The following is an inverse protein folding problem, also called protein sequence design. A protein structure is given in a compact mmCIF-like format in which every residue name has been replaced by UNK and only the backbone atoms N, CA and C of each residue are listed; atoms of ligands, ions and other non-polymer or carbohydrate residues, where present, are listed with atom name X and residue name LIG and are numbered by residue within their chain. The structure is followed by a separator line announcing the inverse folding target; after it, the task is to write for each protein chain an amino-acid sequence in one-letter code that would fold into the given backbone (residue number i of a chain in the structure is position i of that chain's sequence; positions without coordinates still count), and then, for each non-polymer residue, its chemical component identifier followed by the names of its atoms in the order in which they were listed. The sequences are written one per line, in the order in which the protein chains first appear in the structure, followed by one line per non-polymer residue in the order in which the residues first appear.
data_IF_416596740908
#
_entry.id   IF_416596740908
#
_cell.length_a   1.000
_cell.length_b   1.000
_cell.length_c   1.000
_cell.angle_alpha   90.00
_cell.angle_beta   90.00
_cell.angle_gamma   90.00
#
_symmetry.space_group_name_H-M   'P 1'
#
loop_
_entity.id
_entity.type
_entity.pdbx_description
1 polymer ?
#
# COMPACT_ATOMS: atom_id res chain seq x y z
N UNK A 1 63.04 24.92 -41.16
CA UNK A 1 62.00 24.00 -40.51
C UNK A 1 61.07 24.31 -41.72
N UNK A 2 60.61 23.61 -42.57
CA UNK A 2 59.60 23.00 -43.35
C UNK A 2 58.28 23.35 -43.31
N UNK A 3 57.65 23.86 -43.89
CA UNK A 3 55.68 24.06 -43.87
C UNK A 3 55.40 22.45 -43.02
N UNK A 4 55.62 21.59 -44.36
CA UNK A 4 55.47 20.29 -43.86
C UNK A 4 55.21 19.91 -42.17
N UNK A 5 55.92 20.03 -41.14
CA UNK A 5 55.90 20.09 -40.05
C UNK A 5 55.11 20.68 -39.55
N UNK A 6 54.56 21.78 -39.73
CA UNK A 6 53.69 22.65 -38.90
C UNK A 6 51.73 22.28 -39.07
N UNK A 7 52.14 21.76 -40.57
CA UNK A 7 50.79 20.88 -41.49
C UNK A 7 50.32 19.93 -40.63
N UNK A 8 51.61 18.96 -40.17
CA UNK A 8 50.89 17.47 -39.21
C UNK A 8 50.91 17.51 -37.88
N UNK A 9 51.49 18.90 -36.85
CA UNK A 9 51.01 19.32 -36.25
C UNK A 9 49.72 19.91 -36.03
N UNK A 10 49.36 20.60 -36.75
CA UNK A 10 47.87 20.83 -36.68
C UNK A 10 46.88 19.87 -36.70
N UNK A 11 47.03 19.26 -37.47
CA UNK A 11 46.10 17.98 -38.03
C UNK A 11 45.98 17.15 -36.73
N UNK A 12 47.33 16.87 -36.01
CA UNK A 12 47.22 16.10 -34.46
C UNK A 12 46.11 17.03 -33.78
N UNK A 13 46.63 18.07 -33.72
CA UNK A 13 46.18 19.04 -32.16
C UNK A 13 44.48 18.94 -32.92
N UNK A 14 43.80 19.07 -33.50
CA UNK A 14 43.06 19.13 -34.21
C UNK A 14 41.88 17.60 -34.04
N UNK A 15 43.01 16.33 -34.27
CA UNK A 15 42.15 15.57 -34.16
C UNK A 15 41.76 14.99 -32.65
N UNK A 16 42.77 15.70 -31.77
CA UNK A 16 43.38 15.44 -30.05
C UNK A 16 42.28 15.49 -29.03
N UNK A 17 41.85 17.01 -30.18
CA UNK A 17 40.33 18.19 -29.33
C UNK A 17 39.32 17.28 -29.62
N UNK A 18 39.07 17.12 -30.95
CA UNK A 18 37.97 16.55 -31.49
C UNK A 18 37.21 14.76 -30.96
N UNK A 19 38.43 14.08 -30.26
CA UNK A 19 38.19 12.97 -29.62
C UNK A 19 38.13 13.18 -28.26
N UNK A 20 38.88 14.51 -27.56
CA UNK A 20 38.03 15.22 -26.44
C UNK A 20 37.07 15.37 -26.26
N UNK A 21 36.33 16.35 -27.16
CA UNK A 21 35.16 16.85 -27.29
C UNK A 21 33.82 15.74 -27.69
N UNK A 22 34.57 14.08 -28.50
CA UNK A 22 33.57 13.28 -28.68
C UNK A 22 33.10 12.60 -26.97
N UNK A 23 34.49 12.30 -26.30
CA UNK A 23 34.64 11.63 -24.77
C UNK A 23 33.43 12.21 -24.07
N UNK A 24 33.51 13.83 -24.44
CA UNK A 24 32.63 14.81 -22.82
C UNK A 24 31.27 14.74 -23.45
N UNK A 25 30.92 14.58 -24.70
CA UNK A 25 29.49 14.19 -24.82
C UNK A 25 29.20 12.89 -24.93
N UNK A 26 29.57 11.82 -24.95
CA UNK A 26 29.36 10.40 -24.52
C UNK A 26 28.91 10.07 -23.03
N UNK A 27 30.02 10.85 -22.15
CA UNK A 27 30.07 11.03 -20.59
C UNK A 27 28.68 11.89 -20.70
N UNK A 28 28.32 12.61 -21.08
CA UNK A 28 27.08 13.75 -21.20
C UNK A 28 25.77 13.18 -21.18
N UNK A 29 25.89 11.75 -22.35
CA UNK A 29 24.47 11.28 -22.25
C UNK A 29 24.54 9.86 -21.62
N UNK A 30 25.27 9.80 -20.74
CA UNK A 30 25.39 8.57 -19.78
C UNK A 30 24.55 9.09 -18.66
N UNK A 31 24.80 10.07 -18.34
CA UNK A 31 24.27 10.51 -16.78
C UNK A 31 22.86 11.12 -17.01
N UNK A 32 22.28 11.24 -18.46
CA UNK A 32 20.66 11.63 -18.33
C UNK A 32 19.63 9.70 -18.29
N UNK A 33 20.26 8.73 -17.99
CA UNK A 33 19.37 7.69 -18.11
C UNK A 33 19.68 7.48 -15.95
N UNK A 34 19.49 8.31 -15.05
CA UNK A 34 18.40 8.72 -14.09
C UNK A 34 17.44 8.07 -14.73
N UNK A 35 16.77 7.01 -14.16
CA UNK A 35 15.38 6.83 -14.00
C UNK A 35 14.86 7.58 -12.92
N UNK A 36 13.98 8.51 -12.89
CA UNK A 36 13.33 9.41 -12.63
C UNK A 36 12.11 7.95 -12.07
N UNK A 37 12.53 7.13 -11.14
CA UNK A 37 11.15 6.86 -10.14
C UNK A 37 10.61 7.66 -9.50
N UNK A 38 9.47 8.54 -10.80
CA UNK A 38 8.44 9.46 -9.83
C UNK A 38 7.38 8.51 -8.98
N UNK A 39 8.13 8.57 -7.56
CA UNK A 39 7.54 7.99 -6.65
C UNK A 39 6.45 9.15 -6.20
N UNK A 40 5.63 10.16 -7.20
CA UNK A 40 4.54 10.70 -7.03
C UNK A 40 3.35 10.03 -7.64
N UNK A 41 3.47 9.11 -8.65
CA UNK A 41 2.96 8.18 -9.48
C UNK A 41 1.79 7.50 -8.70
N UNK A 42 0.56 7.63 -9.14
CA UNK A 42 -0.48 7.19 -7.93
C UNK A 42 -0.92 6.12 -8.96
N UNK A 43 -1.16 4.58 -7.76
CA UNK A 43 -1.41 3.42 -8.80
C UNK A 43 -2.81 3.58 -9.21
N UNK A 44 -3.38 3.68 -10.17
CA UNK A 44 -5.04 3.12 -11.17
C UNK A 44 -5.42 2.34 -10.14
N UNK A 45 -6.57 2.96 -9.61
CA UNK A 45 -7.82 2.83 -9.24
C UNK A 45 -8.90 1.76 -9.60
N UNK A 46 -8.96 0.13 -9.53
CA UNK A 46 -9.58 -0.94 -10.32
C UNK A 46 -11.17 -0.35 -10.01
N UNK A 47 -12.16 -0.32 -11.07
CA UNK A 47 -13.49 -0.81 -11.10
C UNK A 47 -13.77 -1.69 -10.81
N UNK A 48 -14.89 -2.02 -9.84
CA UNK A 48 -15.74 -3.31 -9.26
C UNK A 48 -16.23 -3.67 -10.83
N UNK A 49 -16.34 -5.04 -11.28
CA UNK A 49 -17.43 -5.16 -12.20
C UNK A 49 -18.88 -5.40 -11.77
N UNK A 50 -19.35 -5.43 -12.85
CA UNK A 50 -20.98 -6.08 -12.51
C UNK A 50 -21.09 -7.19 -11.66
N UNK A 51 -21.56 -7.38 -10.42
CA UNK A 51 -21.78 -8.33 -10.03
C UNK A 51 -20.65 -8.65 -8.47
N UNK A 52 -19.53 -7.86 -9.12
CA UNK A 52 -18.15 -7.51 -7.73
C UNK A 52 -18.89 -6.25 -6.89
N UNK A 53 -18.21 -6.36 -5.70
CA UNK A 53 -18.71 -5.31 -4.47
C UNK A 53 -17.26 -4.70 -4.30
N UNK A 54 -17.29 -3.68 -3.34
CA UNK A 54 -16.16 -3.05 -3.00
C UNK A 54 -16.62 -2.94 -1.22
N UNK A 55 -14.73 -3.01 -0.88
CA UNK A 55 -15.01 -2.96 1.03
C UNK A 55 -13.65 -1.85 1.60
N UNK A 56 -13.72 -0.87 2.33
CA UNK A 56 -12.44 -0.26 2.20
C UNK A 56 -12.49 -0.33 4.00
N UNK A 57 -11.21 -0.70 4.56
CA UNK A 57 -10.69 -1.14 5.79
C UNK A 57 -9.43 0.03 5.81
N UNK A 58 -9.15 0.44 7.31
CA UNK A 58 -7.90 0.86 7.90
C UNK A 58 -7.69 0.16 8.81
N UNK A 59 -6.09 -0.67 9.06
CA UNK A 59 -5.88 -1.36 10.38
C UNK A 59 -3.88 -1.28 10.46
N UNK A 60 -3.71 -0.04 10.66
CA UNK A 60 -2.04 0.13 10.81
C UNK A 60 -1.73 0.48 9.11
N UNK A 61 -0.32 0.04 9.43
CA UNK A 61 -0.15 0.03 7.66
C UNK A 61 -0.46 -0.73 6.45
N UNK A 62 -0.98 -0.52 5.49
CA UNK A 62 -1.30 -0.88 4.00
C UNK A 62 -0.95 -1.78 3.65
N UNK A 63 0.32 -2.10 3.96
CA UNK A 63 1.17 -3.08 2.97
C UNK A 63 0.89 -4.79 3.73
N UNK A 64 0.64 -4.60 5.15
CA UNK A 64 0.24 -6.09 5.39
C UNK A 64 -1.37 -6.37 5.25
N UNK A 65 -2.19 -5.15 5.53
CA UNK A 65 -3.50 -5.49 4.66
C UNK A 65 -3.88 -5.80 3.97
N UNK A 66 -3.42 -5.16 3.00
CA UNK A 66 -3.24 -5.48 1.11
C UNK A 66 -3.44 -6.76 0.91
N UNK A 67 -2.10 -7.39 1.47
CA UNK A 67 -1.53 -8.90 1.73
C UNK A 67 -2.54 -9.79 2.02
N UNK A 68 -2.96 -9.10 2.95
CA UNK A 68 -3.80 -10.36 3.88
C UNK A 68 -5.18 -10.19 3.23
N UNK A 69 -6.30 -9.46 2.80
CA UNK A 69 -6.98 -9.89 1.81
C UNK A 69 -7.22 -10.15 0.50
N UNK A 70 -5.25 -9.90 -0.02
CA UNK A 70 -5.40 -10.65 -1.25
C UNK A 70 -4.79 -12.01 -1.29
N UNK A 71 -4.93 -12.94 0.10
CA UNK A 71 -4.89 -14.28 0.40
C UNK A 71 -6.53 -14.76 0.58
N UNK A 72 -7.17 -13.91 0.67
CA UNK A 72 -8.19 -14.67 0.78
C UNK A 72 -8.87 -15.21 -0.70
N UNK A 73 -9.40 -16.16 -0.46
CA UNK A 73 -10.66 -16.73 -1.49
C UNK A 73 -11.78 -15.91 -1.73
N UNK A 74 -12.42 -15.47 -3.21
CA UNK A 74 -13.05 -14.33 -3.71
C UNK A 74 -12.73 -13.10 -3.35
N UNK A 75 -11.89 -12.42 -3.36
CA UNK A 75 -10.87 -11.45 -3.28
C UNK A 75 -10.08 -11.28 -4.83
N UNK A 76 -10.72 -10.57 -5.29
CA UNK A 76 -10.50 -10.47 -6.70
C UNK A 76 -9.41 -9.24 -6.86
N UNK A 77 -9.60 -8.09 -6.03
CA UNK A 77 -8.19 -6.91 -5.92
C UNK A 77 -8.04 -6.38 -4.76
N UNK A 78 -6.92 -5.80 -4.13
CA UNK A 78 -7.05 -5.17 -2.90
C UNK A 78 -6.05 -3.85 -3.22
N UNK A 79 -6.39 -2.71 -2.80
CA UNK A 79 -5.50 -1.69 -3.48
C UNK A 79 -5.27 -0.82 -2.43
N UNK A 80 -3.65 -0.65 -1.75
CA UNK A 80 -3.53 0.42 -0.63
C UNK A 80 -4.03 2.32 -1.24
N UNK A 81 -4.10 2.59 -0.17
CA UNK A 81 -4.23 3.82 -0.53
C UNK A 81 -4.87 4.67 1.48
N UNK A 82 -5.54 5.98 0.68
CA UNK A 82 -5.76 6.57 1.87
C UNK A 82 -7.54 6.92 2.15
N UNK A 83 -8.09 7.13 2.72
CA UNK A 83 -9.35 6.75 3.07
C UNK A 83 -9.81 7.91 4.91
N UNK A 84 -11.20 8.71 4.72
CA UNK A 84 -11.10 8.86 5.78
C UNK A 84 -10.93 10.27 6.51
N UNK A 85 -10.27 11.38 5.46
CA UNK A 85 -9.78 12.55 5.88
C UNK A 85 -10.81 13.74 4.73
N UNK A 86 -10.09 14.80 4.77
CA UNK A 86 -10.54 15.74 4.15
C UNK A 86 -9.37 16.51 2.86
N UNK A 87 -8.28 15.85 2.81
CA UNK A 87 -7.42 16.51 1.94
C UNK A 87 -8.01 16.03 0.77
N UNK A 88 -7.81 16.45 -0.64
CA UNK A 88 -7.90 15.77 -1.80
C UNK A 88 -6.44 15.62 -1.95
N UNK A 89 -6.43 14.59 -3.08
CA UNK A 89 -5.68 13.87 -3.83
C UNK A 89 -4.66 13.68 -2.58
N UNK A 90 -4.18 13.54 -1.36
CA UNK A 90 -3.34 13.09 -0.73
C UNK A 90 -2.02 12.51 -1.51
N UNK A 91 -0.79 12.72 -0.77
CA UNK A 91 0.62 12.34 -1.05
C UNK A 91 0.69 11.34 0.25
N UNK A 92 1.75 10.18 0.45
CA UNK A 92 2.28 9.28 1.04
C UNK A 92 2.66 10.45 2.36
N UNK A 93 3.27 11.36 2.18
CA UNK A 93 4.33 11.91 3.30
C UNK A 93 2.93 12.92 3.68
N UNK A 94 2.14 13.73 2.83
CA UNK A 94 1.16 14.05 3.95
C UNK A 94 0.02 13.64 4.70
N UNK A 95 -0.25 12.48 4.19
CA UNK A 95 -0.89 11.12 5.32
C UNK A 95 -0.20 10.81 6.46
N UNK A 96 1.22 10.60 6.32
CA UNK A 96 2.04 10.15 7.35
C UNK A 96 2.40 11.65 8.03
N UNK A 97 2.30 12.59 7.64
CA UNK A 97 2.34 13.87 8.69
C UNK A 97 1.20 13.91 9.76
N UNK A 98 -0.17 13.16 9.57
CA UNK A 98 -0.87 13.18 10.42
C UNK A 98 -1.81 14.27 10.32
N UNK A 99 -1.96 15.25 9.15
CA UNK A 99 -2.47 16.34 9.26
C UNK A 99 -3.62 16.50 8.13
N UNK A 100 -3.61 15.48 7.20
CA UNK A 100 -4.35 15.31 6.37
C UNK A 100 -6.26 14.40 6.37
N UNK A 101 -5.68 13.99 8.18
CA UNK A 101 -6.92 13.63 8.33
C UNK A 101 -7.09 12.11 8.19
N UNK A 102 -6.57 11.45 7.12
CA UNK A 102 -6.43 10.25 6.06
C UNK A 102 -5.80 9.12 6.82
N UNK A 103 -6.69 7.97 7.19
CA UNK A 103 -5.70 6.42 7.40
C UNK A 103 -5.31 6.08 6.52
N UNK A 104 -3.54 4.96 6.09
CA UNK A 104 -3.68 4.25 5.52
C UNK A 104 -4.91 3.59 5.43
N UNK A 105 -5.31 3.04 4.18
CA UNK A 105 -6.82 2.06 4.34
C UNK A 105 -6.36 1.16 3.09
N UNK A 106 -6.94 0.18 2.87
CA UNK A 106 -7.00 -0.73 1.85
C UNK A 106 -8.22 -0.87 1.17
N UNK A 107 -8.74 -0.31 -0.05
CA UNK A 107 -9.95 -0.71 -0.89
C UNK A 107 -9.85 -2.18 -1.64
N UNK A 108 -10.63 -3.06 -0.94
CA UNK A 108 -11.07 -4.76 -2.00
C UNK A 108 -12.03 -4.65 -2.22
N UNK A 109 -11.89 -5.29 -3.71
CA UNK A 109 -12.70 -5.59 -4.72
C UNK A 109 -13.13 -7.52 -4.47
N UNK A 110 -13.83 -7.52 -4.22
CA UNK A 110 -14.92 -8.96 -4.25
C UNK A 110 -16.17 -9.88 -4.80
N UNK A 111 -16.13 -11.02 -4.96
CA UNK A 111 -17.28 -11.43 -5.30
C UNK A 111 -17.74 -11.80 -3.58
N UNK A 112 -19.19 -11.57 -4.19
CA UNK A 112 -20.01 -11.69 -2.85
C UNK A 112 -20.62 -13.48 -3.08
N UNK A 113 -20.75 -14.16 -3.80
CA UNK A 113 -20.99 -15.08 -3.73
C UNK A 113 -20.04 -16.16 -3.15
N UNK A 114 -18.30 -15.48 -3.24
CA UNK A 114 -17.23 -16.44 -2.54
C UNK A 114 -16.76 -16.21 -1.29
N UNK A 115 -16.98 -14.69 -0.76
CA UNK A 115 -17.06 -14.40 0.15
C UNK A 115 -17.32 -13.29 0.99
N UNK A 116 -18.39 -13.13 2.08
CA UNK A 116 -19.01 -12.61 2.50
C UNK A 116 -18.38 -10.71 2.95
N UNK A 117 -19.23 -9.57 3.67
CA UNK A 117 -18.57 -8.79 3.91
C UNK A 117 -18.46 -9.05 5.11
N UNK A 118 -19.40 -10.34 5.90
CA UNK A 118 -19.18 -10.13 7.84
C UNK A 118 -17.52 -10.78 7.76
N UNK A 119 -17.21 -12.08 6.66
CA UNK A 119 -15.74 -12.70 6.58
C UNK A 119 -15.02 -11.96 5.98
N UNK A 120 -14.94 -10.86 5.00
CA UNK A 120 -13.77 -9.69 5.10
C UNK A 120 -13.73 -8.75 6.97
N UNK A 121 -14.85 -8.47 7.21
CA UNK A 121 -14.58 -8.05 8.91
C UNK A 121 -14.06 -8.58 9.78
N UNK A 122 -14.22 -10.30 9.52
CA UNK A 122 -13.45 -11.19 10.66
C UNK A 122 -12.21 -11.40 10.50
N UNK A 123 -11.68 -11.26 9.08
CA UNK A 123 -10.18 -10.90 8.78
C UNK A 123 -9.69 -9.69 8.90
N UNK A 124 -10.22 -8.52 8.85
CA UNK A 124 -9.88 -7.43 9.15
C UNK A 124 -9.81 -7.22 10.72
N UNK A 125 -10.51 -7.97 11.46
CA UNK A 125 -10.21 -7.86 13.27
C UNK A 125 -9.28 -9.10 13.29
N UNK A 126 -8.58 -9.97 12.73
CA UNK A 126 -7.85 -10.92 13.05
C UNK A 126 -6.44 -10.02 12.70
N UNK A 127 -6.30 -9.38 11.69
CA UNK A 127 -4.95 -8.92 11.24
C UNK A 127 -4.23 -7.94 11.80
N UNK A 128 -5.41 -7.14 13.08
CA UNK A 128 -4.34 -5.82 13.68
C UNK A 128 -5.22 -6.27 15.24
N UNK A 129 -4.16 -4.87 15.97
CA UNK A 129 -4.92 -4.75 17.53
C UNK A 129 -6.27 -3.88 16.91
N UNK A 130 -7.01 -3.88 17.11
CA UNK A 130 -8.18 -3.07 17.11
C UNK A 130 -8.55 -2.25 18.34
N UNK A 131 -7.77 -2.55 19.57
CA UNK A 131 -7.58 -1.12 20.70
C UNK A 131 -6.95 -0.39 20.74
N UNK A 132 -5.94 -0.29 19.51
CA UNK A 132 -5.15 0.45 19.76
C UNK A 132 -5.55 1.85 19.49
N UNK A 133 -5.48 2.60 19.90
CA UNK A 133 -5.68 4.32 19.92
C UNK A 133 -4.95 4.72 18.51
N UNK A 134 -4.99 5.31 17.73
CA UNK A 134 -4.52 6.09 16.74
C UNK A 134 -2.74 5.29 16.61
N UNK A 135 -2.57 4.42 16.71
CA UNK A 135 -0.96 3.86 16.22
C UNK A 135 -1.63 2.10 16.34
N UNK A 136 -1.00 1.33 15.53
CA UNK A 136 -0.73 0.02 14.97
C UNK A 136 0.37 -0.87 15.90
N UNK A 137 1.19 -1.30 16.62
CA UNK A 137 1.99 -2.13 16.92
C UNK A 137 3.32 -0.76 17.11
N UNK A 138 4.28 -0.77 16.26
CA UNK A 138 5.35 0.43 16.09
C UNK A 138 4.99 1.81 15.41
N UNK A 139 4.08 1.24 14.78
CA UNK A 139 3.50 2.67 14.09
C UNK A 139 2.49 3.54 14.80
N UNK A 140 2.64 4.52 14.54
CA UNK A 140 2.25 5.66 15.84
C UNK A 140 2.06 7.06 14.65
N UNK A 141 0.26 6.97 15.15
CA UNK A 141 0.14 8.50 14.23
C UNK A 141 -1.50 7.96 14.26
N UNK A 142 -2.34 9.21 13.86
CA UNK A 142 -3.72 8.78 13.28
C UNK A 142 -3.84 8.37 11.90
N UNK A 143 -2.42 7.90 11.15
CA UNK A 143 -2.81 7.35 10.05
C UNK A 143 -2.92 5.99 9.77
N UNK A 144 -2.44 5.69 11.35
CA UNK A 144 -2.70 4.21 11.49
C UNK A 144 -3.94 3.56 12.46
N UNK A 145 -4.51 4.42 12.32
CA UNK A 145 -5.87 4.50 12.99
C UNK A 145 -6.54 2.91 12.67
N UNK A 146 -7.86 2.58 13.54
CA UNK A 146 -8.16 1.10 13.12
C UNK A 146 -9.71 2.09 12.86
N UNK A 147 -10.26 1.66 11.30
CA UNK A 147 -12.04 2.18 10.77
C UNK A 147 -12.18 1.27 9.83
N UNK A 148 -13.28 0.62 10.02
CA UNK A 148 -14.56 0.26 9.04
C UNK A 148 -14.74 0.90 7.96
N UNK A 149 -15.04 0.61 7.14
CA UNK A 149 -16.36 2.21 6.56
C UNK A 149 -17.27 0.91 5.96
N UNK A 150 -18.51 1.67 5.79
CA UNK A 150 -19.56 1.43 5.17
C UNK A 150 -20.56 1.61 4.22
N UNK A 151 -20.88 1.56 3.37
CA UNK A 151 -21.91 2.22 2.02
C UNK A 151 -22.94 2.37 2.15
N UNK A 152 -23.31 0.97 3.14
CA UNK A 152 -25.01 0.88 3.42
C UNK A 152 -25.30 0.78 4.75
N UNK A 153 -26.41 0.76 4.84
CA UNK A 153 -26.79 0.70 6.60
C UNK A 153 -26.58 -0.80 6.99
N UNK A 154 -26.65 -1.95 5.75
CA UNK A 154 -26.18 -2.96 6.63
C UNK A 154 -24.94 -3.51 6.96
N UNK A 155 -24.50 -3.02 6.13
CA UNK A 155 -22.86 -3.06 6.45
C UNK A 155 -22.56 -2.52 7.49
N UNK A 156 -23.05 -1.25 7.88
CA UNK A 156 -22.78 -0.82 9.39
C UNK A 156 -23.07 -1.48 10.36
N UNK A 157 -24.67 -2.33 10.11
CA UNK A 157 -24.71 -3.52 11.04
C UNK A 157 -24.18 -4.38 11.58
N UNK A 158 -23.87 -4.97 10.18
CA UNK A 158 -22.43 -6.06 10.20
C UNK A 158 -21.25 -5.64 11.09
N UNK A 159 -20.69 -4.34 11.04
CA UNK A 159 -19.50 -3.97 11.53
C UNK A 159 -19.68 -4.08 13.40
N UNK A 160 -21.09 -3.62 13.62
CA UNK A 160 -21.51 -3.40 15.04
C UNK A 160 -21.59 -4.62 15.83
N UNK A 161 -21.79 -5.46 14.95
CA UNK A 161 -22.31 -7.12 15.31
C UNK A 161 -21.21 -7.68 15.25
N UNK A 162 -19.89 -7.54 14.42
CA UNK A 162 -18.76 -8.01 14.26
C UNK A 162 -18.17 -7.66 15.56
N UNK A 163 -17.29 -6.10 16.22
CA UNK A 163 -17.17 -5.39 17.35
C UNK A 163 -17.79 -6.41 18.36
N UNK A 164 -19.10 -6.54 18.40
CA UNK A 164 -19.25 -6.81 19.75
C UNK A 164 -19.11 -8.47 19.96
N UNK A 165 -18.89 -9.00 18.76
CA UNK A 165 -18.22 -10.60 18.76
C UNK A 165 -17.06 -10.39 19.16
N UNK A 166 -15.99 -10.06 18.29
CA UNK A 166 -15.07 -9.91 19.21
C UNK A 166 -14.54 -9.26 20.46
N UNK A 167 -15.49 -8.48 20.70
CA UNK A 167 -15.30 -7.89 22.06
C UNK A 167 -15.73 -9.55 23.36
N UNK A 168 -16.65 -9.66 23.19
CA UNK A 168 -16.98 -10.81 23.78
C UNK A 168 -16.03 -12.37 23.43
N UNK A 169 -15.35 -12.38 22.53
CA UNK A 169 -14.24 -13.04 22.55
C UNK A 169 -13.24 -13.28 23.47
N UNK A 170 -12.92 -12.21 23.87
CA UNK A 170 -11.95 -11.33 25.02
C UNK A 170 -10.68 -11.83 24.47
N UNK A 171 -10.42 -11.73 22.90
CA UNK A 171 -8.97 -11.88 22.37
C UNK A 171 -7.86 -10.25 22.97
N UNK A 172 -8.95 -9.91 23.24
CA UNK A 172 -7.96 -8.14 23.62
C UNK A 172 -7.91 -7.92 25.12
N UNK A 173 -7.32 -7.43 26.00
CA UNK A 173 -7.40 -6.50 26.95
C UNK A 173 -8.99 -5.62 26.97
N UNK A 174 -8.56 -4.52 26.16
CA UNK A 174 -9.00 -3.23 26.20
C UNK A 174 -10.01 -3.38 25.66
N UNK A 175 -11.03 -2.23 25.16
CA UNK A 175 -12.49 -2.67 24.31
C UNK A 175 -11.96 -1.88 22.94
N UNK A 176 -12.12 -2.28 21.88
CA UNK A 176 -12.46 -2.16 20.65
C UNK A 176 -12.39 -0.83 20.40
N UNK A 177 -11.53 0.59 19.95
CA UNK A 177 -11.48 1.81 19.51
C UNK A 177 -11.62 1.75 18.10
N UNK A 178 -12.26 0.79 16.94
CA UNK A 178 -12.63 1.07 15.83
C UNK A 178 -13.60 2.17 15.49
N UNK A 179 -13.11 2.74 14.52
CA UNK A 179 -13.98 3.97 13.90
C UNK A 179 -15.03 3.28 13.42
N UNK A 180 -16.50 3.55 13.25
CA UNK A 180 -17.28 3.72 12.18
C UNK A 180 -17.26 4.43 11.58
N UNK A 181 -17.11 4.60 9.83
CA UNK A 181 -17.34 5.52 9.36
C UNK A 181 -17.78 5.13 8.11
N UNK A 182 -18.99 6.47 7.65
CA UNK A 182 -19.87 5.97 6.11
C UNK A 182 -18.61 6.27 4.80
N UNK A 183 -18.48 5.45 4.11
CA UNK A 183 -17.54 5.78 2.75
C UNK A 183 -17.55 7.20 2.11
N UNK A 184 -17.12 7.41 2.09
CA UNK A 184 -16.83 8.89 0.72
C UNK A 184 -15.90 8.17 -0.12
N UNK A 185 -14.58 8.91 0.11
CA UNK A 185 -13.12 8.52 -0.76
C UNK A 185 -12.54 7.91 -0.41
N UNK A 186 -11.97 7.10 -1.27
CA UNK A 186 -10.93 6.27 -1.21
C UNK A 186 -9.91 6.98 -2.55
N UNK A 187 -8.42 7.47 -1.94
CA UNK A 187 -7.18 7.71 -2.80
C UNK A 187 -6.46 6.88 -2.96
N UNK A 188 -5.71 6.49 -4.17
CA UNK A 188 -4.98 5.05 -3.99
C UNK A 188 -3.00 5.75 -4.19
N UNK A 189 -3.16 4.61 -3.06
CA UNK A 189 -1.04 5.10 -2.94
C UNK A 189 -0.23 5.06 -3.49
N UNK A 190 0.75 5.55 -4.33
CA UNK A 190 1.31 5.43 -5.14
C UNK A 190 1.84 4.24 -5.33
N UNK A 191 2.57 4.52 -6.71
CA UNK A 191 2.80 2.97 -7.14
C UNK A 191 3.55 2.01 -6.68
N UNK A 192 4.75 2.08 -6.42
CA UNK A 192 5.73 1.76 -5.25
C UNK A 192 5.03 1.30 -4.10
N UNK A 193 4.06 1.40 -3.51
CA UNK A 193 3.45 1.09 -2.10
C UNK A 193 2.36 -0.23 -2.72
N UNK A 194 1.75 -0.46 -3.52
CA UNK A 194 0.93 -1.54 -4.32
C UNK A 194 1.98 -3.04 -4.25
N UNK A 195 1.38 -3.96 -3.29
CA UNK A 195 1.75 -5.18 -3.34
C UNK A 195 3.04 -5.39 -2.82
N UNK A 196 3.73 -4.48 -1.74
CA UNK A 196 5.40 -4.02 -1.51
C UNK A 196 5.30 -5.42 -0.47
N UNK A 197 4.53 -6.04 0.47
CA UNK A 197 5.04 -6.95 1.25
C UNK A 197 5.66 -8.21 0.09
N UNK A 198 4.72 -8.28 -1.03
CA UNK A 198 5.26 -9.55 -2.04
C UNK A 198 6.32 -9.16 -2.98
N UNK A 199 6.90 -7.70 -3.07
CA UNK A 199 7.95 -7.63 -3.67
C UNK A 199 8.82 -7.62 -2.79
N UNK A 200 9.12 -7.16 -1.62
CA UNK A 200 10.13 -7.01 -0.83
C UNK A 200 10.16 -7.69 0.54
N UNK A 201 10.15 -9.32 0.11
CA UNK A 201 9.83 -10.20 1.48
C UNK A 201 10.91 -10.40 2.24
N UNK A 202 12.47 -9.95 2.17
CA UNK A 202 13.22 -9.24 2.93
C UNK A 202 13.51 -8.26 3.81
N UNK A 203 12.42 -7.76 3.53
CA UNK A 203 12.74 -5.81 4.19
C UNK A 203 12.31 -6.28 6.12
N UNK A 204 13.00 -5.63 6.79
CA UNK A 204 13.25 -5.96 7.95
C UNK A 204 11.52 -5.85 8.93
N UNK A 205 10.83 -4.87 8.01
CA UNK A 205 9.57 -4.28 8.54
C UNK A 205 8.30 -5.41 7.85
N UNK A 206 8.36 -5.85 7.10
CA UNK A 206 7.54 -7.07 6.16
C UNK A 206 8.05 -8.24 7.10
N UNK A 207 9.11 -8.38 7.54
CA UNK A 207 9.27 -10.17 8.36
C UNK A 207 8.96 -9.84 9.93
N UNK A 208 9.17 -9.00 10.56
CA UNK A 208 9.10 -8.28 12.05
C UNK A 208 7.68 -8.01 12.51
N UNK A 209 7.47 -7.09 11.46
CA UNK A 209 6.27 -6.33 11.68
C UNK A 209 4.62 -6.71 11.04
N UNK A 210 5.04 -7.03 9.18
CA UNK A 210 3.95 -7.43 8.78
C UNK A 210 3.39 -9.17 8.67
N UNK A 211 4.37 -9.93 8.89
CA UNK A 211 4.78 -11.15 8.99
C UNK A 211 3.56 -11.68 10.05
N UNK A 212 3.97 -11.39 11.59
CA UNK A 212 3.45 -11.61 12.64
C UNK A 212 1.66 -11.63 11.99
N UNK A 213 1.39 -10.84 11.81
CA UNK A 213 -0.26 -10.02 11.38
C UNK A 213 -0.92 -11.04 10.55
N UNK A 214 -0.10 -11.73 9.29
CA UNK A 214 -0.75 -12.38 8.18
C UNK A 214 -0.64 -13.99 9.07
N UNK A 215 0.52 -14.17 9.71
CA UNK A 215 0.62 -15.86 10.43
C UNK A 215 -1.07 -15.11 11.23
N UNK A 216 -1.34 -14.44 12.32
CA UNK A 216 -2.51 -14.69 12.90
C UNK A 216 -3.74 -14.83 11.81
N UNK A 217 -3.89 -14.34 11.00
CA UNK A 217 -4.96 -14.17 9.60
C UNK A 217 -4.87 -15.38 9.34
N UNK A 218 -4.04 -16.19 9.12
CA UNK A 218 -3.54 -17.91 8.43
C UNK A 218 -4.23 -18.88 9.50
N UNK A 219 -3.67 -18.67 10.63
CA UNK A 219 -3.70 -19.54 11.79
C UNK A 219 -5.96 -19.71 11.75
N UNK A 220 -6.16 -18.19 12.28
CA UNK A 220 -7.27 -18.14 12.48
C UNK A 220 -8.77 -18.65 11.45
N UNK A 221 -8.20 -18.59 10.34
CA UNK A 221 -9.11 -18.24 9.23
C UNK A 221 -8.66 -19.30 7.95
N UNK A 222 -7.90 -20.08 8.37
CA UNK A 222 -7.63 -21.08 7.27
C UNK A 222 -8.32 -21.29 5.90
N UNK A 223 -9.77 -21.45 6.61
CA UNK A 223 -10.65 -22.12 5.58
C UNK A 223 -11.24 -20.87 4.37
N UNK A 224 -10.82 -19.68 4.91
CA UNK A 224 -11.00 -18.54 4.07
C UNK A 224 -9.76 -18.44 2.85
N UNK A 225 -8.45 -19.14 2.92
CA UNK A 225 -8.01 -18.51 2.40
C UNK A 225 -7.94 -19.55 1.33
N UNK A 226 -7.19 -18.52 -0.02
CA UNK A 226 -6.69 -19.65 -1.13
C UNK A 226 -5.49 -20.48 -0.80
N UNK A 227 -5.70 -21.65 -1.88
CA UNK A 227 -4.86 -23.01 -1.30
C UNK A 227 -3.11 -22.90 -0.75
N UNK A 228 -2.79 -21.91 -2.04
CA UNK A 228 -1.50 -21.48 -1.98
C UNK A 228 -0.46 -20.99 -0.84
N UNK A 229 -1.68 -20.42 0.30
CA UNK A 229 -1.78 -19.84 1.36
C UNK A 229 -2.14 -20.79 3.23
N UNK A 230 -2.30 -21.89 2.80
CA UNK A 230 -2.91 -22.78 3.75
C UNK A 230 -1.62 -23.88 4.07
#
# INVERSE_FOLDING_TARGET
MTILAQCLSYITLKRKVMRRSILVLISILFLASCSNNDSSIKAKLPAAKVGEQTATFAAGCFWSIQEGFMELKGVIKATSGYAGGDTENPTYEQVSSDRTGHAEAVQVIYDPNVISYAQLLEAFFYMHDPTQLNRQGPDIGTSYRSIAFYSNAEEKAQIGTTMDKFNRMGLHRDAIVTEVKAFDKFYPAEAHHQNYYRLNPNDAYITNVCGPKLKKLREALPNLLQDKYK
#
